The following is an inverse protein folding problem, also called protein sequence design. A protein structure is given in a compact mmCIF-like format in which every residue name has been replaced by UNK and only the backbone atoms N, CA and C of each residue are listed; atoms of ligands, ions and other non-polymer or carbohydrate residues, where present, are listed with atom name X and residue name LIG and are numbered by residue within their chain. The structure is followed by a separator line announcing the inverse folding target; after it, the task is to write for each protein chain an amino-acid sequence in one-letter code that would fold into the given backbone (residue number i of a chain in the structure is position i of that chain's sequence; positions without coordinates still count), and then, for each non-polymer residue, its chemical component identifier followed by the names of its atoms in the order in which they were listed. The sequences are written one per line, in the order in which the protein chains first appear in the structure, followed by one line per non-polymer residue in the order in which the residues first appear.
data_IF_988771117511
#
_entry.id   IF_988771117511
#
_cell.length_a   1.000
_cell.length_b   1.000
_cell.length_c   1.000
_cell.angle_alpha   90.00
_cell.angle_beta   90.00
_cell.angle_gamma   90.00
#
_symmetry.space_group_name_H-M   'P 1'
#
loop_
_entity.id
_entity.type
_entity.pdbx_description
1 polymer ?
#
# COMPACT_ATOMS: atom_id res chain seq x y z
N UNK A 1 -7.75 19.32 -25.45
CA UNK A 1 -7.53 18.39 -26.92
C UNK A 1 -6.55 18.83 -27.89
N UNK A 2 -5.24 18.51 -27.20
CA UNK A 2 -4.32 19.14 -27.94
C UNK A 2 -3.76 17.93 -29.09
N UNK A 3 -3.01 18.36 -30.22
CA UNK A 3 -2.67 17.97 -31.26
C UNK A 3 -2.34 16.15 -31.40
N UNK A 4 -2.30 15.78 -30.51
CA UNK A 4 -1.77 14.41 -30.25
C UNK A 4 -2.90 12.78 -30.37
N UNK A 5 -4.03 13.32 -30.10
CA UNK A 5 -4.37 12.25 -31.09
C UNK A 5 -5.39 11.72 -32.26
N UNK A 6 -5.95 13.77 -32.65
CA UNK A 6 -6.55 13.83 -33.66
C UNK A 6 -7.87 13.44 -33.80
N UNK A 7 -8.86 14.43 -34.13
CA UNK A 7 -10.47 13.95 -33.99
C UNK A 7 -11.19 12.88 -34.79
N UNK A 8 -10.43 12.19 -35.78
CA UNK A 8 -10.82 10.97 -36.77
C UNK A 8 -10.56 10.13 -36.06
N UNK A 9 -9.15 10.05 -35.63
CA UNK A 9 -8.41 8.64 -34.31
C UNK A 9 -9.08 8.29 -33.26
N UNK A 10 -9.83 8.95 -32.55
CA UNK A 10 -10.40 9.05 -31.18
C UNK A 10 -11.97 8.86 -31.79
N UNK A 11 -12.35 9.13 -32.71
CA UNK A 11 -13.76 8.97 -33.32
C UNK A 11 -13.61 7.89 -33.59
N UNK A 12 -12.86 7.02 -34.68
CA UNK A 12 -12.69 5.66 -34.73
C UNK A 12 -12.26 4.68 -33.38
N UNK A 13 -11.62 5.04 -32.31
CA UNK A 13 -11.89 4.60 -31.43
C UNK A 13 -12.99 4.41 -30.11
N UNK A 14 -13.33 5.64 -30.45
CA UNK A 14 -14.91 5.19 -29.70
C UNK A 14 -16.22 4.60 -30.42
N UNK A 15 -16.17 4.29 -31.77
CA UNK A 15 -16.62 3.65 -32.41
C UNK A 15 -16.22 1.94 -32.67
N UNK A 16 -15.37 1.44 -31.98
CA UNK A 16 -15.33 0.10 -31.74
C UNK A 16 -15.86 -0.16 -30.05
N UNK A 17 -16.21 0.68 -29.28
CA UNK A 17 -16.36 0.39 -27.82
C UNK A 17 -18.46 -0.18 -28.32
N UNK A 18 -18.84 -0.98 -27.54
CA UNK A 18 -20.20 -1.04 -28.02
C UNK A 18 -21.01 -0.81 -26.79
N UNK A 19 -20.47 -0.39 -25.81
CA UNK A 19 -21.49 -0.25 -24.33
C UNK A 19 -20.93 1.47 -24.52
N UNK A 20 -22.17 2.21 -24.45
CA UNK A 20 -22.38 3.75 -24.48
C UNK A 20 -21.70 4.54 -22.98
N UNK A 21 -21.62 3.70 -21.81
CA UNK A 21 -20.68 3.92 -20.70
C UNK A 21 -19.16 4.56 -20.87
N UNK A 22 -18.76 2.57 -21.56
CA UNK A 22 -17.54 3.36 -21.82
C UNK A 22 -17.11 3.97 -22.94
N UNK A 23 -18.11 4.77 -23.84
CA UNK A 23 -17.81 5.16 -24.69
C UNK A 23 -17.63 6.52 -23.90
N UNK A 24 -17.98 7.20 -22.67
CA UNK A 24 -18.44 8.13 -21.92
C UNK A 24 -17.20 7.99 -21.03
N UNK A 25 -16.50 7.09 -20.40
CA UNK A 25 -15.56 6.75 -19.96
C UNK A 25 -14.21 7.32 -20.95
N UNK A 26 -14.25 6.42 -21.53
CA UNK A 26 -13.25 6.92 -22.67
C UNK A 26 -12.89 8.50 -23.43
N UNK A 27 -13.85 9.02 -23.84
CA UNK A 27 -14.21 10.49 -24.42
C UNK A 27 -13.56 10.82 -22.95
N UNK A 28 -13.53 11.20 -21.92
CA UNK A 28 -13.00 11.68 -20.92
C UNK A 28 -12.01 11.73 -20.07
N UNK A 29 -11.31 10.41 -20.34
CA UNK A 29 -10.28 9.78 -20.43
C UNK A 29 -8.96 10.14 -21.42
N UNK A 30 -9.65 10.60 -22.96
CA UNK A 30 -8.78 10.90 -23.67
C UNK A 30 -8.98 11.74 -23.48
N UNK A 31 -9.44 12.70 -23.36
CA UNK A 31 -9.00 14.08 -22.63
C UNK A 31 -8.28 14.86 -21.78
N UNK A 32 -8.51 13.85 -20.47
CA UNK A 32 -7.55 14.03 -19.40
C UNK A 32 -6.13 13.69 -19.35
N UNK A 33 -6.01 12.87 -20.18
CA UNK A 33 -4.74 12.00 -20.83
C UNK A 33 -3.92 13.00 -21.56
N UNK A 34 -4.59 13.51 -22.49
CA UNK A 34 -4.41 14.59 -23.71
C UNK A 34 -3.70 15.57 -22.86
N UNK A 35 -4.23 16.26 -21.96
CA UNK A 35 -3.99 17.30 -21.47
C UNK A 35 -2.83 17.38 -20.49
N UNK A 36 -2.50 15.74 -19.84
CA UNK A 36 -1.58 15.83 -19.07
C UNK A 36 -0.12 15.41 -19.76
N UNK A 37 -0.01 15.23 -21.04
CA UNK A 37 0.74 14.65 -22.08
C UNK A 37 1.53 16.06 -22.67
N UNK A 38 -0.07 16.63 -22.86
CA UNK A 38 0.25 18.26 -23.23
C UNK A 38 1.15 19.29 -22.05
N UNK A 39 0.83 19.07 -21.00
CA UNK A 39 1.66 19.76 -20.09
C UNK A 39 2.74 19.02 -19.97
N UNK A 40 3.11 17.62 -20.07
CA UNK A 40 4.48 17.02 -20.07
C UNK A 40 4.46 15.79 -21.10
N UNK A 41 4.97 16.58 -22.10
CA UNK A 41 5.34 15.98 -23.02
C UNK A 41 5.49 14.40 -23.36
N UNK A 42 6.87 14.43 -22.66
CA UNK A 42 7.64 12.55 -22.13
C UNK A 42 7.08 11.98 -21.51
N UNK A 43 5.98 12.17 -20.35
CA UNK A 43 6.31 10.87 -19.68
C UNK A 43 4.51 11.49 -19.60
N UNK A 44 3.86 12.45 -19.46
CA UNK A 44 2.27 12.77 -19.42
C UNK A 44 1.69 12.24 -18.15
N UNK A 45 0.36 10.87 -18.71
CA UNK A 45 -0.32 10.15 -17.35
C UNK A 45 0.85 8.76 -17.22
N UNK A 46 1.97 8.74 -17.92
CA UNK A 46 2.63 7.70 -17.51
C UNK A 46 3.60 8.15 -16.08
N UNK A 47 4.02 9.17 -15.40
CA UNK A 47 5.11 10.31 -14.74
C UNK A 47 4.14 9.98 -13.38
N UNK A 48 2.94 9.90 -13.44
CA UNK A 48 1.99 10.36 -12.20
C UNK A 48 1.72 8.55 -12.13
N UNK A 49 1.49 7.94 -12.95
CA UNK A 49 1.76 6.37 -12.28
C UNK A 49 2.19 6.01 -11.93
N UNK A 50 4.11 6.32 -12.26
CA UNK A 50 4.98 6.01 -11.56
C UNK A 50 5.46 6.22 -10.57
N UNK A 51 5.06 7.94 -10.05
CA UNK A 51 4.70 8.58 -8.99
C UNK A 51 3.94 7.69 -7.78
N UNK A 52 2.48 7.58 -8.05
CA UNK A 52 2.10 7.09 -7.26
C UNK A 52 2.47 5.35 -6.91
N UNK A 53 3.27 5.20 -7.95
CA UNK A 53 3.80 3.62 -7.65
C UNK A 53 4.74 3.48 -6.37
N UNK A 54 5.64 4.60 -6.44
CA UNK A 54 6.76 4.72 -6.01
C UNK A 54 6.23 5.34 -4.68
N UNK A 55 5.09 6.03 -4.64
CA UNK A 55 4.34 6.34 -2.98
C UNK A 55 4.14 5.45 -2.23
N UNK A 56 3.47 4.09 -3.24
CA UNK A 56 2.98 3.37 -2.65
C UNK A 56 3.89 2.26 -2.14
N UNK A 57 4.70 2.06 -2.70
CA UNK A 57 5.88 0.99 -2.72
C UNK A 57 6.85 2.26 -0.77
N UNK A 58 7.20 3.01 -0.87
CA UNK A 58 7.81 3.85 -0.34
C UNK A 58 6.29 3.84 1.09
N UNK A 59 5.13 3.57 1.24
CA UNK A 59 4.33 3.44 2.32
C UNK A 59 4.40 1.96 2.98
N UNK A 60 4.28 0.94 2.12
CA UNK A 60 4.78 -0.49 2.46
C UNK A 60 6.04 -0.55 3.35
N UNK A 61 6.96 0.05 2.71
CA UNK A 61 8.38 -0.24 3.26
C UNK A 61 8.43 0.32 4.98
N UNK A 62 7.30 1.59 4.98
CA UNK A 62 7.76 2.44 6.17
C UNK A 62 6.33 1.25 7.12
N UNK A 63 5.52 0.78 6.82
CA UNK A 63 4.88 -0.08 7.80
C UNK A 63 5.36 -1.06 8.15
N UNK A 64 6.53 -2.35 7.58
CA UNK A 64 7.14 -2.91 7.68
C UNK A 64 8.10 -3.33 8.11
N UNK A 65 8.97 -1.62 8.49
CA UNK A 65 9.54 -0.99 9.70
C UNK A 65 8.96 -1.37 10.77
N UNK A 66 7.80 -0.24 10.79
CA UNK A 66 6.92 -0.55 12.08
C UNK A 66 6.69 -1.83 12.46
N UNK A 67 6.14 -2.91 11.99
CA UNK A 67 6.23 -4.17 12.34
C UNK A 67 6.84 -5.12 12.66
N UNK A 68 7.98 -4.21 12.37
CA UNK A 68 9.70 -5.24 12.44
C UNK A 68 9.90 -4.69 13.87
N UNK A 69 9.63 -3.20 13.86
CA UNK A 69 10.10 -2.62 15.44
C UNK A 69 9.34 -3.23 16.46
N UNK A 70 7.90 -3.19 16.49
CA UNK A 70 6.65 -3.71 17.07
C UNK A 70 7.10 -5.20 17.65
N UNK A 71 7.55 -5.91 16.86
CA UNK A 71 8.19 -7.37 16.99
C UNK A 71 9.83 -7.44 17.50
N UNK A 72 10.56 -6.16 17.71
CA UNK A 72 11.67 -6.24 18.22
C UNK A 72 11.52 -5.97 19.38
N UNK A 73 10.75 -4.94 20.25
CA UNK A 73 10.12 -4.78 20.97
C UNK A 73 9.68 -5.80 21.92
N UNK A 74 8.67 -6.48 21.37
CA UNK A 74 7.93 -7.36 21.91
C UNK A 74 8.71 -8.38 22.70
N UNK A 75 10.07 -8.76 21.73
CA UNK A 75 11.10 -10.24 21.89
C UNK A 75 12.10 -10.04 22.37
N UNK A 76 12.40 -8.43 22.77
CA UNK A 76 13.13 -7.77 23.85
C UNK A 76 12.34 -7.77 25.64
N UNK A 77 11.22 -7.31 25.36
CA UNK A 77 10.01 -7.41 26.83
C UNK A 77 10.36 -8.90 27.40
N UNK A 78 10.23 -9.89 26.12
CA UNK A 78 9.99 -11.01 26.24
C UNK A 78 11.38 -11.74 26.91
N UNK A 79 12.41 -11.28 26.58
CA UNK A 79 13.85 -11.87 26.79
C UNK A 79 14.30 -11.04 28.42
N UNK A 80 13.68 -10.13 28.11
CA UNK A 80 13.96 -9.23 29.79
C UNK A 80 13.47 -9.74 30.77
N UNK A 81 11.73 -10.31 30.99
CA UNK A 81 11.19 -10.75 32.05
C UNK A 81 11.52 -12.49 32.36
N UNK A 82 12.17 -13.35 31.59
CA UNK A 82 12.90 -14.69 31.44
C UNK A 82 14.21 -14.14 32.07
N UNK A 83 15.21 -13.23 31.59
CA UNK A 83 16.46 -13.03 32.41
C UNK A 83 15.77 -12.66 33.88
N UNK A 84 14.48 -12.18 34.60
CA UNK A 84 14.46 -11.58 35.51
C UNK A 84 13.61 -13.12 36.46
N UNK A 85 13.11 -14.04 35.76
CA UNK A 85 12.87 -15.23 36.43
C UNK A 85 13.89 -16.40 37.03
N UNK A 86 15.11 -16.14 35.78
CA UNK A 86 16.15 -17.13 36.91
C UNK A 86 17.20 -16.10 38.12
N UNK A 87 16.95 -14.83 38.36
CA UNK A 87 17.19 -14.37 39.71
C UNK A 87 16.64 -14.89 40.87
N UNK A 88 15.33 -15.61 40.78
CA UNK A 88 14.71 -16.40 42.30
C UNK A 88 14.58 -17.52 41.63
N UNK A 89 15.97 -18.23 42.19
CA UNK A 89 15.72 -19.43 42.92
C UNK A 89 16.71 -19.98 44.18
N UNK A 90 16.96 -18.85 44.93
CA UNK A 90 17.33 -19.00 46.08
C UNK A 90 16.30 -18.55 47.33
N UNK A 91 14.77 -19.20 47.42
CA UNK A 91 13.84 -19.22 48.27
C UNK A 91 12.64 -18.62 48.08
N UNK A 92 11.62 -19.32 48.30
CA UNK A 92 9.97 -18.76 48.33
C UNK A 92 9.38 -18.47 47.72
N UNK A 93 8.59 -19.30 47.20
CA UNK A 93 7.52 -19.66 46.52
C UNK A 93 6.10 -18.06 46.64
N UNK A 94 5.97 -17.51 45.73
CA UNK A 94 4.52 -16.98 45.35
C UNK A 94 3.88 -16.83 44.11
N UNK A 95 2.93 -17.52 43.89
CA UNK A 95 2.03 -17.69 42.71
C UNK A 95 1.45 -16.60 42.31
N UNK A 96 2.00 -16.04 41.32
CA UNK A 96 1.02 -14.71 40.84
C UNK A 96 1.09 -14.98 39.00
N UNK A 97 0.23 -15.90 38.48
CA UNK A 97 -0.59 -15.88 37.65
C UNK A 97 -0.55 -14.71 36.80
N UNK A 98 -0.13 -14.25 36.07
CA UNK A 98 0.00 -13.46 34.87
C UNK A 98 -0.28 -13.96 33.50
N UNK A 99 -0.85 -14.78 32.84
CA UNK A 99 -1.59 -14.69 31.71
C UNK A 99 -1.92 -13.63 31.21
N UNK A 100 -1.47 -12.98 30.44
CA UNK A 100 -1.93 -11.93 29.41
C UNK A 100 -2.45 -12.99 28.16
N UNK A 101 -3.82 -12.56 27.49
CA UNK A 101 -4.25 -13.93 26.25
C UNK A 101 -3.29 -13.25 25.04
N UNK A 102 -2.54 -13.89 24.43
CA UNK A 102 -2.25 -14.24 22.94
C UNK A 102 -4.44 -14.07 22.06
N UNK A 103 -4.39 -13.12 22.00
CA UNK A 103 -5.65 -12.79 20.84
C UNK A 103 -4.85 -13.10 19.66
N UNK A 104 -5.21 -14.52 18.89
CA UNK A 104 -4.51 -14.67 17.85
C UNK A 104 -5.05 -13.09 16.57
N UNK A 105 -4.91 -13.19 15.79
CA UNK A 105 -4.79 -12.70 14.58
C UNK A 105 -5.05 -13.91 13.71
N UNK A 106 -6.33 -14.84 13.13
CA UNK A 106 -6.43 -15.53 12.19
C UNK A 106 -6.05 -14.82 11.30
N UNK A 107 -5.34 -15.05 10.42
CA UNK A 107 -5.04 -15.22 8.71
C UNK A 107 -5.44 -15.79 8.39
N UNK A 108 -6.79 -15.62 8.15
CA UNK A 108 -7.87 -16.07 7.06
C UNK A 108 -7.60 -15.97 5.52
N UNK A 109 -7.53 -16.96 4.73
CA UNK A 109 -7.51 -17.19 3.50
C UNK A 109 -8.19 -17.46 3.09
#
# INVERSE_FOLDING_TARGET
MHKLFGMANVIKLIRTLKDPSKKDIAMRTIVVESDMRAKDPDGGCYRIIQELQHQIECKEAELDKIYYTIANCRAQTAHRLQMQTQKIDDGDHCQMMNKLPLIGFETEK
#
